data_IF_073982540670
#
_entry.id   IF_073982540670
#
_cell.length_a   1.000
_cell.length_b   1.000
_cell.length_c   1.000
_cell.angle_alpha   90.00
_cell.angle_beta   90.00
_cell.angle_gamma   90.00
#
_symmetry.space_group_name_H-M   'P 1'
#
loop_
_entity.id
_entity.type
_entity.pdbx_description
1 polymer ?
#
# COMPACT_ATOMS: atom_id res chain seq x y z
N UNK A 1 5.23 2.92 3.49
CA UNK A 1 5.72 2.71 2.52
C UNK A 1 7.49 3.72 2.24
N UNK A 2 6.40 5.08 2.39
CA UNK A 2 7.75 5.97 2.50
C UNK A 2 8.89 5.90 3.47
N UNK A 3 9.48 5.25 4.60
CA UNK A 3 9.90 5.09 5.33
C UNK A 3 11.00 3.94 4.99
N UNK A 4 10.12 3.12 3.95
CA UNK A 4 11.30 1.82 3.18
C UNK A 4 12.09 2.55 1.95
N UNK A 5 11.52 3.53 1.65
CA UNK A 5 12.14 4.29 0.17
C UNK A 5 13.44 4.98 0.93
N UNK A 6 12.74 6.03 1.94
CA UNK A 6 14.00 6.38 2.91
C UNK A 6 15.01 5.44 2.95
N UNK A 7 14.90 4.32 3.73
CA UNK A 7 15.76 3.89 4.13
C UNK A 7 16.75 3.07 2.99
N UNK A 8 16.15 2.80 1.87
CA UNK A 8 16.79 2.10 0.78
C UNK A 8 17.86 3.04 0.21
N UNK A 9 16.86 4.45 0.27
CA UNK A 9 17.76 5.82 -0.51
C UNK A 9 19.06 6.08 0.39
N UNK A 10 19.17 5.78 1.29
CA UNK A 10 19.81 6.04 2.58
C UNK A 10 21.38 5.09 2.42
N UNK A 11 20.75 3.89 2.16
CA UNK A 11 21.64 3.12 2.52
C UNK A 11 22.25 2.88 0.90
N UNK A 12 21.38 3.21 -0.48
CA UNK A 12 22.38 3.80 -0.94
C UNK A 12 23.74 4.77 -1.79
N UNK A 13 23.19 5.77 -0.31
CA UNK A 13 24.17 7.06 -0.50
C UNK A 13 25.18 7.02 0.05
N UNK A 14 24.75 5.89 1.46
CA UNK A 14 26.44 5.39 2.21
C UNK A 14 27.31 5.13 0.85
N UNK A 15 27.05 3.76 -0.01
CA UNK A 15 27.46 2.81 -0.60
C UNK A 15 28.27 3.47 -1.72
N UNK A 16 27.44 4.93 -2.17
CA UNK A 16 28.19 5.77 -2.92
C UNK A 16 29.16 6.52 -2.10
N UNK A 17 28.78 7.03 -1.09
CA UNK A 17 29.82 7.62 -0.20
C UNK A 17 30.86 7.15 0.32
N UNK A 18 31.02 5.89 0.57
CA UNK A 18 32.06 5.02 0.86
C UNK A 18 32.89 4.42 -0.33
N UNK A 19 32.19 4.38 -1.31
CA UNK A 19 32.58 4.08 -2.56
C UNK A 19 33.61 5.14 -2.94
N UNK A 20 33.10 6.39 -3.44
CA UNK A 20 33.65 7.55 -3.78
C UNK A 20 34.84 8.05 -2.42
N UNK A 21 34.72 7.85 -1.22
CA UNK A 21 35.97 8.26 -0.21
C UNK A 21 37.04 7.16 -0.55
N UNK A 22 36.82 5.57 -0.62
CA UNK A 22 37.62 4.59 -0.33
C UNK A 22 38.78 4.88 -1.93
N UNK A 23 37.80 5.61 -2.69
CA UNK A 23 38.48 5.37 -4.33
C UNK A 23 39.21 6.63 -4.43
N UNK A 24 38.70 7.65 -4.07
CA UNK A 24 39.70 9.14 -3.43
C UNK A 24 41.13 8.98 -2.83
N UNK A 25 40.71 8.15 -1.91
CA UNK A 25 42.00 7.92 -0.59
C UNK A 25 43.08 6.51 -1.62
N UNK A 26 42.54 5.95 -2.16
CA UNK A 26 43.68 4.71 -3.03
C UNK A 26 44.15 6.01 -4.10
N UNK A 27 43.71 6.71 -4.73
CA UNK A 27 44.19 7.40 -5.49
C UNK A 27 45.19 8.59 -5.36
N UNK A 28 45.04 8.71 -3.86
CA UNK A 28 46.16 10.14 -3.49
C UNK A 28 47.15 9.89 -3.34
N UNK A 29 48.85 10.65 -3.99
CA UNK A 29 49.91 10.17 -3.49
C UNK A 29 50.17 10.13 -2.03
N UNK A 30 49.71 10.57 -1.12
CA UNK A 30 49.63 10.96 0.36
C UNK A 30 48.16 10.84 1.01
N UNK A 31 47.66 9.59 1.61
CA UNK A 31 46.25 9.33 2.16
C UNK A 31 46.42 9.86 3.65
N UNK A 32 47.59 10.07 4.30
CA UNK A 32 47.61 10.77 5.56
C UNK A 32 47.77 12.27 5.43
N UNK A 33 48.13 12.64 4.48
CA UNK A 33 48.05 14.37 4.57
C UNK A 33 46.58 15.07 4.53
N UNK A 34 46.70 15.56 5.74
CA UNK A 34 45.23 16.22 5.81
C UNK A 34 44.48 17.21 5.48
N UNK A 35 45.36 17.33 4.25
CA UNK A 35 45.00 18.68 3.25
C UNK A 35 44.03 17.60 2.17
N UNK A 36 44.82 16.76 1.73
CA UNK A 36 43.67 15.42 1.04
C UNK A 36 43.28 14.99 1.18
N UNK A 37 42.73 14.57 2.54
CA UNK A 37 41.65 13.70 3.76
C UNK A 37 40.54 14.75 3.47
N UNK A 38 40.59 15.96 4.07
CA UNK A 38 39.39 16.87 3.83
C UNK A 38 38.54 16.80 2.28
N UNK A 39 39.75 16.98 1.61
CA UNK A 39 38.95 17.28 -0.24
C UNK A 39 38.26 16.19 -0.32
N UNK A 40 38.74 15.32 0.11
CA UNK A 40 38.50 13.36 -0.12
C UNK A 40 36.64 13.54 0.57
N UNK A 41 36.94 14.10 1.96
CA UNK A 41 35.98 13.59 2.64
C UNK A 41 34.89 14.95 2.14
N UNK A 42 35.00 15.93 1.79
CA UNK A 42 33.72 16.87 0.74
C UNK A 42 33.55 16.60 -0.45
N UNK A 43 34.38 15.95 -1.62
CA UNK A 43 34.01 15.27 -2.41
C UNK A 43 33.12 13.96 -2.31
N UNK A 44 33.29 12.99 -1.25
CA UNK A 44 32.36 11.84 -1.23
C UNK A 44 31.54 12.28 -0.60
N UNK A 45 31.17 13.72 0.35
CA UNK A 45 29.90 13.72 1.25
C UNK A 45 28.91 14.75 -0.19
N UNK A 46 29.55 15.46 -1.28
CA UNK A 46 29.07 16.12 -1.97
C UNK A 46 28.58 14.91 -3.23
N UNK A 47 29.24 14.01 -3.56
CA UNK A 47 28.80 12.47 -3.92
C UNK A 47 27.70 12.02 -3.81
N UNK A 48 27.88 11.37 -2.51
CA UNK A 48 26.90 10.83 -1.45
C UNK A 48 25.79 11.12 -1.62
N UNK A 49 25.86 12.84 -1.30
CA UNK A 49 24.41 13.85 -1.38
C UNK A 49 23.63 13.42 -2.58
N UNK A 50 24.32 13.79 -3.45
CA UNK A 50 23.59 13.76 -4.89
C UNK A 50 23.10 13.04 -4.90
N UNK A 51 23.42 11.47 -5.01
CA UNK A 51 23.39 10.63 -5.30
C UNK A 51 21.95 9.73 -4.20
N UNK A 52 21.62 10.75 -3.09
CA UNK A 52 21.41 9.91 -2.26
C UNK A 52 19.80 10.58 -2.72
N UNK A 53 20.03 12.32 -2.70
CA UNK A 53 19.00 12.91 -3.49
C UNK A 53 18.18 12.31 -4.93
N UNK A 54 18.95 12.03 -5.47
CA UNK A 54 18.10 11.41 -7.06
C UNK A 54 18.21 9.95 -6.44
N UNK A 55 18.74 9.33 -5.86
CA UNK A 55 17.81 8.07 -5.46
C UNK A 55 16.37 8.31 -4.81
N UNK A 56 16.74 9.08 -4.02
CA UNK A 56 15.45 8.85 -3.39
C UNK A 56 13.82 9.91 -4.59
N UNK A 57 13.93 10.58 -5.27
CA UNK A 57 13.28 11.01 -6.21
C UNK A 57 13.42 9.83 -7.08
N UNK A 58 13.96 9.22 -7.60
CA UNK A 58 13.97 7.94 -8.44
C UNK A 58 13.11 7.19 -7.66
N UNK A 59 13.44 6.85 -6.76
CA UNK A 59 12.45 5.43 -5.76
C UNK A 59 11.02 6.19 -5.84
N UNK A 60 11.01 7.12 -5.67
CA UNK A 60 9.52 7.92 -5.27
C UNK A 60 8.70 7.69 -6.58
N UNK A 61 9.31 7.96 -7.72
CA UNK A 61 8.88 8.07 -8.84
C UNK A 61 8.47 6.01 -9.52
N UNK A 62 9.66 5.43 -9.20
CA UNK A 62 9.32 3.70 -9.18
C UNK A 62 8.71 3.38 -8.56
N UNK A 63 7.99 3.56 -6.95
CA UNK A 63 7.32 3.12 -6.14
C UNK A 63 5.90 3.60 -6.65
N UNK A 64 5.75 4.90 -7.17
CA UNK A 64 4.75 5.26 -7.30
C UNK A 64 4.09 4.45 -8.56
N UNK A 65 4.67 4.52 -9.63
CA UNK A 65 4.37 3.80 -11.12
C UNK A 65 3.93 2.65 -10.85
N UNK A 66 5.44 2.15 -10.10
CA UNK A 66 4.79 0.36 -9.48
C UNK A 66 3.61 0.54 -9.15
N UNK A 67 3.12 0.78 -8.06
CA UNK A 67 2.13 1.18 -7.40
C UNK A 67 1.00 0.94 -8.14
N UNK A 68 0.66 2.15 -9.75
CA UNK A 68 -0.18 2.69 -10.75
C UNK A 68 -0.86 1.33 -11.39
N UNK A 69 0.05 0.66 -11.32
CA UNK A 69 0.34 -0.65 -12.39
C UNK A 69 -0.08 -2.07 -11.26
N UNK A 70 -0.41 -1.94 -10.14
CA UNK A 70 -0.98 -2.82 -9.27
C UNK A 70 -2.20 -2.55 -8.93
N UNK A 71 -2.76 -1.54 -8.97
CA UNK A 71 -4.01 -0.84 -8.39
C UNK A 71 -5.08 -1.46 -9.29
N UNK A 72 -6.31 -2.18 -8.91
CA UNK A 72 -7.89 -2.39 -8.82
C UNK A 72 -7.58 -3.73 -9.79
N UNK A 73 -7.24 -4.41 -10.46
CA UNK A 73 -7.96 -5.86 -11.24
C UNK A 73 -7.95 -7.09 -9.76
N UNK A 74 -6.99 -7.22 -9.19
CA UNK A 74 -6.63 -8.64 -8.92
C UNK A 74 -7.55 -8.26 -7.02
N UNK A 75 -7.68 -7.35 -6.64
CA UNK A 75 -8.65 -7.05 -5.53
C UNK A 75 -10.41 -7.00 -5.64
N UNK A 76 -10.41 -6.46 -6.97
CA UNK A 76 -11.62 -6.83 -7.44
C UNK A 76 -12.16 -8.16 -7.83
N UNK A 77 -10.87 -9.06 -8.32
CA UNK A 77 -12.16 -10.22 -8.83
C UNK A 77 -11.63 -11.09 -7.91
N UNK A 78 -11.02 -10.91 -6.63
CA UNK A 78 -10.98 -11.58 -5.56
C UNK A 78 -12.18 -11.47 -4.63
N UNK A 79 -12.90 -10.50 -3.93
CA UNK A 79 -13.93 -10.04 -4.06
C UNK A 79 -15.13 -10.54 -4.59
N UNK A 80 -15.15 -9.85 -5.56
CA UNK A 80 -16.34 -10.07 -6.55
C UNK A 80 -16.68 -11.85 -6.61
N UNK A 81 -15.58 -12.42 -6.53
CA UNK A 81 -15.31 -14.36 -6.74
C UNK A 81 -16.25 -14.94 -5.30
N UNK A 82 -15.58 -14.33 -4.45
CA UNK A 82 -15.89 -14.25 -2.69
C UNK A 82 -17.41 -13.92 -2.77
N UNK A 83 -17.94 -12.86 -3.04
CA UNK A 83 -19.62 -12.13 -3.16
C UNK A 83 -20.37 -13.13 -3.74
N UNK A 84 -20.02 -13.83 -4.84
CA UNK A 84 -20.66 -14.30 -5.63
C UNK A 84 -20.63 -15.82 -5.54
N UNK A 85 -19.65 -16.30 -4.76
CA UNK A 85 -20.16 -17.51 -3.46
C UNK A 85 -20.93 -17.86 -2.90
N UNK A 86 -20.59 -16.53 -2.21
CA UNK A 86 -21.52 -16.76 -1.02
C UNK A 86 -23.54 -15.90 -1.61
N UNK A 87 -23.22 -15.50 -2.41
CA UNK A 87 -25.03 -15.40 -2.92
C UNK A 87 -25.33 -17.11 -4.05
N UNK A 88 -24.53 -17.33 -4.26
CA UNK A 88 -24.70 -18.72 -5.15
C UNK A 88 -25.14 -19.64 -4.08
N UNK A 89 -23.96 -19.52 -2.70
CA UNK A 89 -24.58 -20.56 -1.39
C UNK A 89 -25.81 -19.91 -0.42
N UNK A 90 -25.90 -18.91 -0.75
CA UNK A 90 -27.02 -18.35 0.00
C UNK A 90 -28.81 -18.56 -0.85
N UNK A 91 -28.16 -18.89 -2.03
CA UNK A 91 -29.77 -18.69 -2.65
C UNK A 91 -30.04 -20.77 -3.22
N UNK A 92 -28.82 -21.47 -2.80
CA UNK A 92 -29.27 -22.98 -3.00
C UNK A 92 -29.19 -23.25 -1.54
N UNK A 93 -29.11 -22.08 -0.38
CA UNK A 93 -29.16 -22.38 1.06
C UNK A 93 -30.62 -22.28 1.18
N UNK A 94 -31.62 -21.60 0.42
CA UNK A 94 -32.80 -20.98 0.41
C UNK A 94 -33.61 -22.57 0.57
N UNK A 95 -34.50 -23.03 1.57
CA UNK A 95 -35.32 -23.82 1.78
C UNK A 95 -36.29 -23.61 0.88
N UNK A 96 -36.72 -23.87 -0.59
CA UNK A 96 -37.88 -23.63 -1.39
C UNK A 96 -37.47 -23.90 -2.83
N UNK A 97 -36.79 -24.86 -2.84
CA UNK A 97 -36.78 -25.86 -4.51
C UNK A 97 -38.12 -26.39 -4.96
N UNK A 98 -38.57 -26.27 -5.99
CA UNK A 98 -40.06 -26.69 -6.37
C UNK A 98 -40.33 -28.29 -5.88
N UNK A 99 -39.20 -28.65 -5.68
CA UNK A 99 -39.62 -30.46 -4.86
C UNK A 99 -40.10 -30.31 -3.10
N UNK A 100 -40.07 -29.71 -2.96
CA UNK A 100 -40.98 -29.44 -1.34
C UNK A 100 -41.96 -30.35 -1.11
N UNK A 101 -42.22 -31.17 -0.40
CA UNK A 101 -43.34 -31.92 -0.36
C UNK A 101 -44.30 -31.05 0.54
N UNK A 102 -45.62 -30.18 -0.19
CA UNK A 102 -46.33 -29.76 0.60
C UNK A 102 -47.28 -30.72 1.44
N UNK A 103 -46.73 -29.90 2.33
CA UNK A 103 -47.29 -30.21 3.91
C UNK A 103 -48.73 -29.26 3.90
N UNK A 104 -49.92 -29.83 3.46
CA UNK A 104 -50.74 -29.20 4.01
C UNK A 104 -50.97 -29.41 5.27
N UNK A 105 -50.85 -28.86 6.31
CA UNK A 105 -51.83 -28.77 7.98
C UNK A 105 -51.36 -28.01 8.23
N UNK A 106 -53.07 -27.25 8.20
CA UNK A 106 -53.59 -25.74 9.19
C UNK A 106 -52.96 -26.46 10.41
N UNK A 107 -51.89 -25.20 10.81
CA UNK A 107 -52.32 -24.66 12.27
C UNK A 107 -51.52 -23.95 12.66
N UNK A 108 -51.94 -22.76 12.90
CA UNK A 108 -51.69 -21.86 14.00
C UNK A 108 -50.72 -21.00 14.07
N UNK A 109 -51.25 -19.79 14.27
CA UNK A 109 -50.96 -18.63 14.96
C UNK A 109 -49.66 -17.98 15.40
N UNK A 110 -49.74 -16.56 14.93
CA UNK A 110 -49.47 -15.58 15.31
C UNK A 110 -48.00 -14.90 15.96
N UNK A 111 -47.57 -14.19 14.82
CA UNK A 111 -46.46 -13.29 15.48
C UNK A 111 -47.24 -11.87 14.18
N UNK A 112 -47.88 -11.36 15.03
CA UNK A 112 -48.00 -9.97 14.92
C UNK A 112 -46.86 -9.06 15.77
N UNK A 113 -46.37 -8.31 14.67
CA UNK A 113 -45.80 -6.89 15.10
C UNK A 113 -44.93 -6.20 13.85
N UNK A 114 -45.55 -5.20 12.93
CA UNK A 114 -45.96 -3.94 13.81
C UNK A 114 -44.44 -3.04 13.33
N UNK A 115 -44.92 -1.61 11.98
CA UNK A 115 -44.85 -1.10 12.08
C UNK A 115 -43.56 -0.04 11.28
N UNK A 116 -42.97 0.03 10.15
CA UNK A 116 -42.42 1.24 9.58
C UNK A 116 -43.03 2.53 10.48
N UNK A 117 -42.31 3.43 10.77
CA UNK A 117 -42.13 5.01 9.87
C UNK A 117 -40.72 5.80 9.93
N UNK A 118 -40.78 6.17 8.51
CA UNK A 118 -39.97 7.13 8.66
C UNK A 118 -39.53 8.44 9.63
N UNK A 119 -38.77 8.78 9.80
CA UNK A 119 -38.50 10.31 10.74
C UNK A 119 -37.02 11.04 9.56
N UNK A 120 -37.11 12.16 10.02
CA UNK A 120 -36.74 13.22 8.66
C UNK A 120 -35.66 14.06 9.40
N UNK A 121 -34.52 14.67 9.00
CA UNK A 121 -34.02 16.04 8.99
C UNK A 121 -32.95 16.19 10.05
N UNK A 122 -31.97 16.65 9.80
CA UNK A 122 -31.43 17.93 9.98
C UNK A 122 -29.72 18.24 9.25
N UNK A 123 -29.45 18.83 8.72
CA UNK A 123 -28.56 19.57 8.41
C UNK A 123 -27.22 19.94 9.74
N UNK A 124 -25.96 19.94 9.27
CA UNK A 124 -25.29 21.40 9.93
C UNK A 124 -24.71 22.49 9.24
N UNK A 125 -24.92 23.69 9.12
CA UNK A 125 -24.43 24.69 8.73
C UNK A 125 -22.97 24.67 9.32
N UNK A 126 -22.44 25.64 8.89
CA UNK A 126 -20.92 26.21 8.74
C UNK A 126 -19.28 25.33 8.31
N UNK A 127 -18.12 25.78 7.38
CA UNK A 127 -18.13 27.60 7.91
C UNK A 127 -17.09 27.98 6.43
#
# INVERSE_FOLDING_TARGET
MIYWIKKAAMLLGYTVFFGVLFISLASSDDPFDFGSLIMCIIKALVGGGLFWFTGYILGDIIFKGVLTDLEVEKTGMLEGGLIQRINEKNEDALPGGPDMPLFDDESSLSVQKKTKPANKIKKPHGA
#
